data_IF_767148338792
#
_entry.id   IF_767148338792
#
_cell.length_a   1.000
_cell.length_b   1.000
_cell.length_c   1.000
_cell.angle_alpha   90.00
_cell.angle_beta   90.00
_cell.angle_gamma   90.00
#
_symmetry.space_group_name_H-M   'P 1'
#
loop_
_entity.id
_entity.type
_entity.pdbx_description
1 polymer ?
#
# COMPACT_ATOMS: atom_id res chain seq x y z
N UNK A 1 1.73 7.39 -14.24
CA UNK A 1 0.79 6.98 -13.88
C UNK A 1 -0.72 7.60 -14.49
N UNK A 2 -1.21 7.25 -14.94
CA UNK A 2 -2.67 8.00 -15.33
C UNK A 2 -3.59 8.26 -14.07
N UNK A 3 -4.36 9.25 -14.13
CA UNK A 3 -5.48 9.43 -13.05
C UNK A 3 -6.41 8.73 -12.63
N UNK A 4 -6.79 7.41 -13.38
CA UNK A 4 -7.49 6.31 -13.10
C UNK A 4 -6.99 5.60 -12.31
N UNK A 5 -5.63 5.04 -13.01
CA UNK A 5 -4.68 4.23 -11.55
C UNK A 5 -4.66 4.93 -10.63
N UNK A 6 -4.04 6.20 -10.33
CA UNK A 6 -3.93 7.08 -8.94
C UNK A 6 -5.24 6.60 -8.58
N UNK A 7 -6.17 6.95 -8.88
CA UNK A 7 -8.16 6.99 -7.93
C UNK A 7 -7.85 4.97 -7.52
N UNK A 8 -7.51 3.95 -8.54
CA UNK A 8 -7.46 2.61 -7.72
C UNK A 8 -6.60 2.26 -6.74
N UNK A 9 -5.21 2.85 -6.78
CA UNK A 9 -4.46 2.77 -5.94
C UNK A 9 -4.66 3.70 -4.58
N UNK A 10 -5.55 4.60 -4.82
CA UNK A 10 -6.15 5.27 -3.51
C UNK A 10 -7.18 4.55 -2.76
N UNK A 11 -7.88 4.51 -3.75
CA UNK A 11 -9.19 3.58 -3.28
C UNK A 11 -8.63 2.04 -2.55
N UNK A 12 -7.76 1.21 -3.08
CA UNK A 12 -7.30 0.16 -2.34
C UNK A 12 -6.68 0.55 -1.23
N UNK A 13 -5.81 1.24 -0.96
CA UNK A 13 -4.64 1.74 0.07
C UNK A 13 -5.76 2.36 1.11
N UNK A 14 -6.99 3.04 1.43
CA UNK A 14 -8.05 3.35 1.75
C UNK A 14 -8.63 2.20 2.69
N UNK A 15 -9.26 1.27 1.79
CA UNK A 15 -9.51 0.39 1.83
C UNK A 15 -8.87 -0.67 2.78
N UNK A 16 -7.60 -0.66 2.70
CA UNK A 16 -6.81 -1.70 3.10
C UNK A 16 -5.29 -1.54 4.12
N UNK A 17 -5.33 0.00 4.45
CA UNK A 17 -4.17 0.39 5.43
C UNK A 17 -4.46 -0.08 6.47
N UNK A 18 -5.61 -0.71 7.20
CA UNK A 18 -5.34 -1.32 8.63
C UNK A 18 -4.60 -2.73 8.73
N UNK A 19 -5.03 -3.33 7.39
CA UNK A 19 -4.55 -4.73 7.05
C UNK A 19 -3.22 -4.84 6.80
N UNK A 20 -2.93 -3.92 5.84
CA UNK A 20 -1.50 -3.69 5.29
C UNK A 20 -0.45 -3.65 6.48
N UNK A 21 -0.67 -2.30 7.57
CA UNK A 21 -0.35 -2.33 8.16
C UNK A 21 -0.05 -3.18 9.85
N UNK A 22 -0.62 -4.27 9.44
CA UNK A 22 -0.65 -5.91 10.52
C UNK A 22 0.12 -6.47 9.29
N UNK A 23 -0.01 -6.89 8.30
CA UNK A 23 0.94 -7.35 7.49
C UNK A 23 2.08 -7.14 7.40
N UNK A 24 2.38 -5.92 7.44
CA UNK A 24 3.76 -5.07 7.59
C UNK A 24 4.82 -5.56 9.18
N UNK A 25 4.05 -6.03 9.98
CA UNK A 25 4.67 -6.35 11.33
C UNK A 25 4.98 -8.15 11.07
N UNK A 26 4.58 -8.39 10.04
CA UNK A 26 4.68 -10.21 9.70
C UNK A 26 6.38 -10.36 9.86
N UNK A 27 6.43 -11.95 10.28
CA UNK A 27 8.09 -12.05 10.19
C UNK A 27 8.39 -12.19 8.88
N UNK A 28 8.02 -13.23 7.97
CA UNK A 28 8.16 -13.29 6.30
C UNK A 28 8.65 -11.68 5.81
N UNK A 29 9.77 -11.99 5.68
CA UNK A 29 10.45 -10.50 4.79
C UNK A 29 9.81 -10.11 3.53
N UNK A 30 9.85 -10.92 3.09
CA UNK A 30 8.95 -11.00 1.46
C UNK A 30 7.77 -9.97 1.64
N UNK A 31 6.89 -10.54 2.23
CA UNK A 31 5.05 -10.51 3.08
C UNK A 31 5.21 -8.72 3.09
N UNK A 32 6.34 -9.04 4.19
CA UNK A 32 6.76 -7.38 4.93
C UNK A 32 6.64 -6.36 4.27
N UNK A 33 8.26 -6.77 3.10
CA UNK A 33 8.34 -5.41 2.36
C UNK A 33 7.25 -5.36 1.39
N UNK A 34 6.48 -6.43 0.82
CA UNK A 34 5.62 -5.71 -0.10
C UNK A 34 4.80 -4.91 0.45
N UNK A 35 4.04 -5.22 1.37
CA UNK A 35 3.24 -4.40 2.56
C UNK A 35 3.41 -2.84 2.62
N UNK A 36 4.98 -2.97 2.87
CA UNK A 36 5.60 -1.47 3.36
C UNK A 36 5.31 -0.82 2.04
N UNK A 37 5.45 -1.29 0.97
CA UNK A 37 5.59 -0.62 -0.53
C UNK A 37 4.70 -0.42 -0.97
N UNK A 38 3.28 -0.95 -0.66
CA UNK A 38 2.29 -0.78 -1.14
C UNK A 38 1.50 0.24 0.02
N UNK A 39 2.20 0.64 1.01
CA UNK A 39 1.52 1.18 2.27
C UNK A 39 2.29 2.67 1.20
N UNK A 40 3.47 2.93 1.36
CA UNK A 40 4.43 3.87 0.65
C UNK A 40 3.46 4.42 -0.65
N UNK A 41 3.49 3.87 -1.55
CA UNK A 41 2.66 4.17 -2.81
C UNK A 41 1.33 4.70 -2.52
N UNK A 42 0.90 4.44 -1.23
CA UNK A 42 -0.69 4.43 -1.49
C UNK A 42 -0.78 6.21 -0.48
N UNK A 43 0.32 6.21 0.31
CA UNK A 43 0.71 7.54 1.27
C UNK A 43 1.06 8.82 0.59
N UNK A 44 1.39 8.80 -0.74
CA UNK A 44 2.30 9.56 -1.39
C UNK A 44 2.22 9.09 -3.31
N UNK A 45 1.13 9.29 -3.82
CA UNK A 45 1.27 8.79 -5.15
C UNK A 45 1.46 9.82 -5.92
N UNK A 46 2.23 11.11 -5.85
CA UNK A 46 2.15 11.78 -6.14
C UNK A 46 3.94 11.74 -6.30
N UNK A 47 4.30 10.79 -5.76
CA UNK A 47 5.99 10.98 -5.41
C UNK A 47 6.86 10.31 -6.45
#
# INVERSE_FOLDING_TARGET
MEEKERRIVREYYEKNKDWLQKIAQSSDIVVRSMALAILELGSDPDR
#
